data_IF_205813988592
#
_entry.id   IF_205813988592
#
_cell.length_a   1.000
_cell.length_b   1.000
_cell.length_c   1.000
_cell.angle_alpha   90.00
_cell.angle_beta   90.00
_cell.angle_gamma   90.00
#
_symmetry.space_group_name_H-M   'P 1'
#
loop_
_entity.id
_entity.type
_entity.pdbx_description
1 polymer ?
#
# COMPACT_ATOMS: atom_id res chain seq x y z
N UNK A 1 2.34 -4.58 -19.90
CA UNK A 1 4.03 -3.58 -19.38
C UNK A 1 3.35 -2.18 -19.70
N UNK A 2 3.05 -1.88 -18.35
CA UNK A 2 2.57 -0.34 -18.17
C UNK A 2 2.73 0.74 -19.27
N UNK A 3 2.17 1.80 -19.41
CA UNK A 3 2.10 2.93 -20.52
C UNK A 3 1.97 3.99 -19.52
N UNK A 4 2.30 5.53 -19.70
CA UNK A 4 1.69 6.30 -18.91
C UNK A 4 0.49 6.79 -18.94
N UNK A 5 -0.68 6.13 -19.94
CA UNK A 5 -2.11 5.88 -19.33
C UNK A 5 -2.53 5.51 -18.28
N UNK A 6 -1.74 4.24 -18.02
CA UNK A 6 -1.85 3.87 -16.68
C UNK A 6 -1.85 4.48 -15.48
N UNK A 7 -1.09 4.93 -15.40
CA UNK A 7 -0.10 5.77 -14.45
C UNK A 7 -1.38 6.96 -13.71
N UNK A 8 -1.71 8.27 -15.42
CA UNK A 8 -2.69 8.98 -15.09
C UNK A 8 -3.55 8.17 -14.60
N UNK A 9 -4.76 7.16 -15.57
CA UNK A 9 -5.59 6.52 -14.39
C UNK A 9 -5.54 6.50 -13.29
N UNK A 10 -4.58 5.93 -12.78
CA UNK A 10 -4.38 5.60 -11.26
C UNK A 10 -4.11 6.85 -10.26
N UNK A 11 -3.74 8.07 -10.77
CA UNK A 11 -3.80 9.56 -10.19
C UNK A 11 -5.52 10.08 -10.42
N UNK A 12 -6.31 9.55 -11.16
CA UNK A 12 -7.87 9.80 -11.09
C UNK A 12 -8.33 9.24 -10.21
N UNK A 13 -8.16 7.74 -10.19
CA UNK A 13 -8.73 6.92 -9.03
C UNK A 13 -8.09 7.21 -7.45
N UNK A 14 -7.17 7.88 -7.47
CA UNK A 14 -6.49 8.10 -5.98
C UNK A 14 -7.06 9.47 -5.65
N UNK A 15 -8.20 10.40 -6.29
CA UNK A 15 -8.25 11.37 -6.23
C UNK A 15 -7.84 12.29 -4.56
N UNK A 16 -8.72 12.38 -4.00
CA UNK A 16 -8.26 12.47 -2.84
C UNK A 16 -7.92 11.56 -1.37
N UNK A 17 -8.10 10.73 -2.01
CA UNK A 17 -7.37 9.76 -0.42
C UNK A 17 -5.71 9.41 -0.63
N UNK A 18 -5.17 10.42 -0.84
CA UNK A 18 -4.09 10.33 -0.65
C UNK A 18 -3.68 11.94 -0.38
N UNK A 19 -2.74 12.21 -0.01
CA UNK A 19 -2.10 14.00 0.61
C UNK A 19 -1.73 13.64 -1.18
N UNK A 20 -1.30 15.35 -1.86
CA UNK A 20 -0.67 15.68 -2.46
C UNK A 20 0.81 16.13 -1.86
N UNK A 21 1.71 15.81 -1.72
CA UNK A 21 2.90 16.06 -0.64
C UNK A 21 3.98 17.01 -1.66
N UNK A 22 3.92 18.04 -1.34
CA UNK A 22 5.14 19.30 -1.90
C UNK A 22 5.90 18.36 -1.93
N UNK A 23 7.10 19.08 -3.18
CA UNK A 23 8.06 19.12 -2.92
C UNK A 23 8.70 20.20 -2.49
N UNK A 24 9.95 19.92 -1.49
CA UNK A 24 10.52 20.52 -0.02
C UNK A 24 11.91 20.68 -0.85
N UNK A 25 12.83 21.92 -1.10
CA UNK A 25 14.36 21.93 -1.21
C UNK A 25 14.90 21.95 0.06
N UNK A 26 15.62 21.32 -0.06
CA UNK A 26 16.77 20.80 1.08
C UNK A 26 18.18 21.65 0.81
N UNK A 27 18.31 22.50 1.70
CA UNK A 27 19.65 23.25 1.40
C UNK A 27 20.49 22.67 1.94
N UNK A 28 20.49 21.96 3.02
CA UNK A 28 21.77 20.95 3.30
C UNK A 28 22.19 19.79 2.50
N UNK A 29 21.70 19.47 1.92
CA UNK A 29 21.56 18.04 0.95
C UNK A 29 21.84 19.06 -0.49
N UNK A 30 21.58 19.80 -0.89
CA UNK A 30 21.77 20.55 -2.42
C UNK A 30 23.23 21.20 -2.06
N UNK A 31 23.69 21.43 -0.80
CA UNK A 31 25.00 22.10 -0.41
C UNK A 31 26.00 20.79 -0.33
N UNK A 32 25.92 19.68 0.05
CA UNK A 32 26.55 18.72 0.27
C UNK A 32 26.47 17.93 -1.31
N UNK A 33 25.58 18.66 -2.59
CA UNK A 33 25.81 17.11 -3.40
C UNK A 33 26.18 18.69 -4.64
N UNK A 34 26.47 19.44 -4.20
CA UNK A 34 26.44 20.89 -5.97
C UNK A 34 25.30 21.23 -5.84
N UNK A 35 23.89 20.24 -5.82
CA UNK A 35 23.16 20.88 -7.20
C UNK A 35 21.76 20.70 -6.07
N UNK A 36 20.77 21.41 -6.96
CA UNK A 36 19.81 21.34 -6.16
C UNK A 36 18.68 20.45 -5.60
N UNK A 37 19.11 20.07 -4.61
CA UNK A 37 17.80 18.38 -4.04
C UNK A 37 16.52 18.85 -3.46
N UNK A 38 15.65 18.36 -4.34
CA UNK A 38 14.05 18.76 -3.68
C UNK A 38 13.92 17.02 -3.28
N UNK A 39 12.95 17.15 -1.96
CA UNK A 39 12.50 15.61 -1.45
C UNK A 39 11.13 16.02 -1.54
N UNK A 40 10.50 14.61 -1.85
CA UNK A 40 8.44 14.40 -2.01
C UNK A 40 8.91 13.49 -0.49
N UNK A 41 7.95 13.90 0.41
CA UNK A 41 7.70 13.49 1.37
C UNK A 41 6.91 12.80 1.87
N UNK A 42 7.38 11.22 1.35
CA UNK A 42 5.96 10.03 1.12
C UNK A 42 5.33 9.76 2.54
N UNK A 43 6.33 10.36 3.72
CA UNK A 43 5.98 10.18 5.51
C UNK A 43 4.71 11.03 5.58
N UNK A 44 4.82 11.63 4.95
CA UNK A 44 3.48 12.77 5.58
C UNK A 44 2.04 11.95 4.86
N UNK A 45 2.22 10.89 4.25
CA UNK A 45 1.01 10.32 3.84
C UNK A 45 0.01 9.68 5.04
N UNK A 46 -1.55 9.47 4.93
CA UNK A 46 -2.02 9.68 5.51
C UNK A 46 -1.67 8.12 6.27
N UNK A 47 -1.09 6.92 5.92
CA UNK A 47 -0.09 5.68 6.49
C UNK A 47 1.20 5.75 6.67
N UNK A 48 1.51 6.83 6.78
CA UNK A 48 3.06 7.25 7.16
C UNK A 48 3.82 6.78 5.81
N UNK A 49 3.33 6.65 4.88
CA UNK A 49 4.20 5.98 3.15
C UNK A 49 3.34 6.44 2.27
N UNK A 50 4.26 6.05 1.23
CA UNK A 50 3.00 5.84 -0.56
C UNK A 50 2.74 4.88 -0.35
N UNK A 51 3.27 3.83 -0.25
CA UNK A 51 1.92 2.55 0.07
C UNK A 51 0.57 2.35 0.07
N UNK A 52 0.51 3.15 0.48
CA UNK A 52 -1.32 3.83 0.15
C UNK A 52 -1.86 3.59 -1.56
N UNK A 53 -1.03 4.49 -1.75
CA UNK A 53 -1.22 4.72 -3.30
C UNK A 53 -1.53 3.44 -4.26
N UNK A 54 -0.19 2.57 -4.35
CA UNK A 54 -0.60 1.39 -4.71
C UNK A 54 -1.81 -0.06 -4.22
N UNK A 55 -1.41 0.35 -3.34
CA UNK A 55 -3.40 -0.99 -2.08
C UNK A 55 -3.75 0.22 -2.64
N UNK A 56 -4.43 1.43 -2.74
CA UNK A 56 -5.59 1.89 -2.56
C UNK A 56 -6.18 1.56 -4.87
N UNK A 57 -5.05 2.32 -5.36
CA UNK A 57 -5.13 1.51 -7.03
C UNK A 57 -5.67 0.30 -7.54
N UNK A 58 -4.70 -0.55 -6.76
CA UNK A 58 -5.80 -2.12 -6.65
C UNK A 58 -6.71 -2.35 -6.36
N UNK A 59 -6.96 -2.27 -5.17
CA UNK A 59 -8.36 -2.51 -4.33
C UNK A 59 -9.29 -1.75 -5.48
N UNK A 60 -9.20 -0.53 -6.01
CA UNK A 60 -10.25 0.09 -6.76
C UNK A 60 -10.43 -0.27 -7.79
N UNK A 61 -9.79 -1.23 -8.68
CA UNK A 61 -9.82 -1.48 -10.08
C UNK A 61 -10.73 -3.21 -9.86
N UNK A 62 -10.97 -3.44 -8.31
CA UNK A 62 -11.35 -5.31 -8.38
C UNK A 62 -13.18 -5.07 -8.48
N UNK A 63 -13.28 -6.08 -9.05
CA UNK A 63 -14.91 -6.41 -9.48
C UNK A 63 -15.93 -6.35 -8.27
N UNK A 64 -17.09 -6.15 -8.15
CA UNK A 64 -18.02 -5.88 -6.99
C UNK A 64 -17.99 -7.89 -6.10
N UNK A 65 -17.40 -8.64 -6.95
CA UNK A 65 -17.54 -9.75 -6.63
C UNK A 65 -15.97 -9.96 -5.59
N UNK A 66 -15.18 -9.75 -6.37
CA UNK A 66 -13.57 -9.45 -5.63
C UNK A 66 -13.71 -9.03 -4.51
N UNK A 67 -13.85 -7.47 -4.79
CA UNK A 67 -14.26 -6.63 -3.21
C UNK A 67 -15.34 -7.70 -1.72
N UNK A 68 -16.47 -8.49 -2.12
CA UNK A 68 -17.35 -9.10 -1.27
C UNK A 68 -16.18 -10.34 -0.88
N UNK A 69 -15.42 -10.97 -1.72
CA UNK A 69 -14.76 -11.51 -1.08
C UNK A 69 -13.56 -11.21 -0.01
N UNK A 70 -13.34 -10.22 -0.19
CA UNK A 70 -12.26 -9.27 0.36
C UNK A 70 -10.76 -9.24 -0.12
N UNK A 71 -9.80 -9.05 0.67
CA UNK A 71 -8.64 -8.91 -0.16
C UNK A 71 -7.34 -9.12 1.36
N UNK A 72 -6.31 -9.73 0.89
CA UNK A 72 -5.41 -10.33 1.56
C UNK A 72 -4.40 -9.92 1.70
N UNK A 73 -3.26 -9.58 2.40
CA UNK A 73 -1.85 -9.33 2.22
C UNK A 73 -0.89 -9.59 3.21
N UNK A 74 0.61 -10.37 3.04
CA UNK A 74 1.77 -10.51 3.99
C UNK A 74 2.29 -8.88 3.89
N UNK A 75 2.07 -8.52 5.03
CA UNK A 75 2.99 -7.27 5.37
C UNK A 75 3.37 -7.05 6.95
N UNK A 76 4.03 -6.61 8.11
CA UNK A 76 4.41 -6.03 9.36
C UNK A 76 4.75 -4.62 9.16
N UNK A 77 4.26 -4.27 8.33
CA UNK A 77 4.94 -2.62 7.73
C UNK A 77 3.76 -1.84 7.02
N UNK A 78 4.50 -1.03 6.03
CA UNK A 78 4.03 0.10 5.39
C UNK A 78 2.64 -0.57 4.75
N UNK A 79 3.03 -1.54 4.02
CA UNK A 79 2.15 -1.71 3.29
C UNK A 79 0.89 -2.81 3.72
N UNK A 80 0.86 -2.73 4.85
CA UNK A 80 -0.10 -3.81 5.67
C UNK A 80 -1.41 -2.93 6.20
N UNK A 81 -0.49 -1.30 6.65
CA UNK A 81 -1.61 0.03 6.99
C UNK A 81 -2.32 0.46 5.42
N UNK A 82 -1.21 0.29 4.64
CA UNK A 82 -2.09 0.99 2.96
C UNK A 82 -2.76 0.07 2.55
N UNK A 83 -2.92 -1.28 2.75
CA UNK A 83 -3.88 -2.38 2.13
C UNK A 83 -5.15 -2.27 3.36
N UNK A 84 -5.13 -2.05 4.95
CA UNK A 84 -5.88 -2.09 5.63
C UNK A 84 -6.87 -0.82 5.16
N UNK A 85 -6.26 0.66 4.92
CA UNK A 85 -7.08 2.02 5.20
C UNK A 85 -7.48 1.92 3.46
N UNK A 86 -7.03 1.56 2.73
CA UNK A 86 -7.56 1.50 0.90
C UNK A 86 -8.64 0.44 1.09
N UNK A 87 -8.49 -0.31 1.75
CA UNK A 87 -9.90 -1.77 1.70
C UNK A 87 -11.03 -0.88 2.66
N UNK A 88 -10.51 -0.31 3.67
CA UNK A 88 -11.59 0.59 4.37
C UNK A 88 -12.38 1.60 3.59
N UNK A 89 -11.47 2.07 2.90
CA UNK A 89 -12.07 3.44 2.01
C UNK A 89 -13.20 2.61 1.25
N UNK A 90 -12.69 1.59 0.47
CA UNK A 90 -13.86 0.79 -1.14
C UNK A 90 -14.63 -0.18 -0.21
N UNK A 91 -14.43 -0.20 0.90
CA UNK A 91 -15.76 -0.92 1.23
C UNK A 91 -15.49 -2.86 1.43
N UNK A 92 -14.26 -3.05 1.64
CA UNK A 92 -13.72 -4.19 1.12
C UNK A 92 -13.39 -4.65 2.67
N UNK A 93 -13.47 -6.37 2.94
CA UNK A 93 -13.00 -6.87 3.82
C UNK A 93 -11.11 -7.12 3.90
N UNK A 94 -10.25 -6.27 4.83
CA UNK A 94 -9.02 -6.85 4.18
C UNK A 94 -8.58 -8.12 5.81
N UNK A 95 -7.71 -9.00 4.96
CA UNK A 95 -7.07 -9.71 5.91
C UNK A 95 -5.32 -9.00 5.56
N UNK A 96 -4.56 -9.33 7.33
CA UNK A 96 -3.35 -8.81 7.29
C UNK A 96 -2.62 -10.37 7.93
N UNK A 97 -1.58 -10.60 7.04
CA UNK A 97 -0.42 -12.06 7.79
C UNK A 97 0.28 -11.28 7.87
N UNK A 98 0.87 -11.20 9.70
CA UNK A 98 1.75 -10.54 10.07
C UNK A 98 2.66 -11.88 10.58
N UNK A 99 4.40 -11.98 11.11
CA UNK A 99 4.89 -12.95 11.69
C UNK A 99 4.60 -12.65 13.08
N UNK A 100 4.37 -13.76 13.78
CA UNK A 100 4.22 -13.58 15.60
C UNK A 100 4.69 -12.49 16.10
N UNK A 101 6.08 -12.49 15.83
CA UNK A 101 6.97 -11.24 16.53
C UNK A 101 6.62 -9.99 16.38
N UNK A 102 5.88 -9.68 15.50
CA UNK A 102 5.51 -8.43 14.87
C UNK A 102 5.41 -7.27 16.11
N UNK A 103 5.77 -6.27 16.08
CA UNK A 103 5.59 -5.17 17.09
C UNK A 103 3.91 -5.20 17.46
N UNK A 104 3.13 -4.98 18.58
CA UNK A 104 1.72 -4.35 19.23
C UNK A 104 1.82 -3.05 18.62
N UNK A 105 2.52 -2.39 18.46
CA UNK A 105 2.10 -1.38 18.00
C UNK A 105 2.03 -1.08 16.36
N UNK A 106 2.67 -1.99 15.40
CA UNK A 106 2.32 -2.65 14.34
C UNK A 106 1.05 -2.95 13.69
N UNK A 107 0.62 -4.31 14.73
CA UNK A 107 -0.81 -4.41 14.59
C UNK A 107 -1.55 -3.85 15.29
N UNK A 108 -1.97 -3.01 15.96
CA UNK A 108 -2.98 -1.85 16.57
C UNK A 108 -2.97 -1.12 14.94
N UNK A 109 -1.76 -0.35 15.09
CA UNK A 109 -1.85 0.50 13.43
C UNK A 109 -2.72 0.34 12.40
N UNK A 110 -2.84 -1.44 12.23
CA UNK A 110 -3.08 -2.23 10.89
C UNK A 110 -4.54 -2.26 11.40
N UNK A 111 -4.64 -2.67 12.33
CA UNK A 111 -6.18 -2.77 13.29
C UNK A 111 -7.29 -1.88 12.95
N UNK A 112 -6.28 -0.58 13.44
CA UNK A 112 -6.77 0.92 13.51
C UNK A 112 -8.13 1.57 12.36
N UNK A 113 -7.45 0.33 10.72
CA UNK A 113 -8.49 1.19 10.08
C UNK A 113 -9.34 -0.44 9.53
N UNK A 114 -9.48 -1.69 10.40
CA UNK A 114 -10.34 -2.14 10.34
C UNK A 114 -10.35 -3.63 9.59
N UNK A 115 -8.81 -3.65 9.76
CA UNK A 115 -8.27 -5.19 9.33
C UNK A 115 -8.25 -5.88 9.90
N UNK A 116 -8.71 -7.01 9.45
CA UNK A 116 -7.89 -8.14 10.87
C UNK A 116 -7.23 -8.60 10.30
N UNK A 117 -6.06 -8.83 11.52
CA UNK A 117 -4.54 -9.04 11.44
C UNK A 117 -4.51 -10.77 11.82
N UNK A 118 -3.85 -11.52 10.97
CA UNK A 118 -3.50 -13.08 11.81
C UNK A 118 -1.79 -13.18 11.45
N UNK A 119 -1.97 -13.37 12.89
CA UNK A 119 -0.83 -13.79 13.56
C UNK A 119 0.30 -15.33 13.00
N UNK A 120 1.07 -15.24 11.91
CA UNK A 120 1.59 -16.77 11.65
C UNK A 120 2.98 -16.95 11.32
N UNK A 121 3.53 -17.78 11.36
CA UNK A 121 5.21 -18.15 11.28
C UNK A 121 5.66 -17.57 12.00
N UNK A 122 7.34 -17.31 11.94
CA UNK A 122 8.46 -16.83 12.39
C UNK A 122 8.79 -15.84 11.80
N UNK A 123 8.77 -16.12 10.76
CA UNK A 123 9.62 -15.03 9.60
C UNK A 123 8.68 -14.66 8.57
N UNK A 124 9.11 -13.65 7.80
CA UNK A 124 8.42 -13.22 6.43
C UNK A 124 7.50 -14.14 6.06
N UNK A 125 8.20 -15.28 5.20
CA UNK A 125 8.53 -16.44 4.34
C UNK A 125 6.98 -17.69 4.96
N UNK A 126 7.10 -17.72 5.89
CA UNK A 126 6.12 -18.54 6.95
C UNK A 126 4.49 -17.39 6.72
N UNK A 127 4.93 -16.54 7.05
CA UNK A 127 3.66 -15.10 7.20
C UNK A 127 3.23 -15.36 5.69
N UNK A 128 3.87 -14.92 4.76
CA UNK A 128 3.73 -15.27 3.43
C UNK A 128 2.86 -16.27 2.53
N UNK A 129 3.45 -17.97 3.06
CA UNK A 129 2.47 -18.83 2.85
C UNK A 129 1.33 -18.83 3.33
N UNK A 130 0.92 -18.40 5.12
CA UNK A 130 -0.60 -18.62 5.54
C UNK A 130 -1.12 -17.33 4.43
N UNK A 131 -0.60 -15.95 4.23
CA UNK A 131 -1.61 -15.73 3.27
C UNK A 131 -2.00 -16.17 2.29
N UNK A 132 -1.16 -17.28 1.79
CA UNK A 132 -1.39 -17.22 0.14
C UNK A 132 -2.46 -18.40 0.92
N UNK A 133 -2.22 -19.28 1.78
CA UNK A 133 -3.06 -20.76 2.01
C UNK A 133 -4.86 -19.61 2.57
N UNK A 134 -4.55 -18.80 3.10
CA UNK A 134 -6.10 -18.46 3.09
C UNK A 134 -6.88 -17.81 2.15
N UNK A 135 -5.63 -17.65 1.09
CA UNK A 135 -6.21 -16.40 -0.10
C UNK A 135 -7.14 -17.66 -0.73
N UNK A 136 -6.24 -18.86 -0.96
CA UNK A 136 -7.39 -20.53 -1.71
C UNK A 136 -8.63 -20.59 -0.82
N UNK A 137 -8.10 -20.59 0.56
CA UNK A 137 -9.60 -21.55 1.24
C UNK A 137 -10.61 -20.31 1.21
N UNK A 138 -10.85 -18.95 1.34
CA UNK A 138 -11.35 -17.84 1.07
C UNK A 138 -11.69 -17.19 -0.03
N UNK A 139 -10.75 -17.28 -0.83
CA UNK A 139 -10.89 -16.74 -2.62
C UNK A 139 -10.83 -15.20 -2.14
N UNK A 140 -9.83 -14.64 -1.13
CA UNK A 140 -8.87 -13.29 -1.30
C UNK A 140 -8.62 -12.94 -2.44
N UNK A 141 -8.30 -11.78 -2.90
CA UNK A 141 -7.96 -11.00 -3.71
C UNK A 141 -6.17 -10.92 -3.17
N UNK A 142 -5.23 -11.55 -3.51
CA UNK A 142 -3.64 -10.94 -3.35
C UNK A 142 -3.75 -9.42 -3.12
N UNK A 143 -3.28 -8.67 -2.70
CA UNK A 143 -2.67 -7.31 -2.82
C UNK A 143 -1.26 -7.72 -2.48
N UNK A 144 -0.56 -7.45 -3.60
CA UNK A 144 1.42 -7.93 -3.62
C UNK A 144 1.53 -6.25 -3.33
N UNK A 145 2.94 -6.33 -2.59
CA UNK A 145 3.43 -5.13 -2.09
C UNK A 145 4.32 -4.08 -2.72
N UNK A 146 4.89 -4.93 -4.22
CA UNK A 146 5.23 -4.09 -5.23
C UNK A 146 4.82 -5.56 -6.81
N UNK A 147 5.08 -6.62 -6.77
CA UNK A 147 5.42 -7.30 -7.61
C UNK A 147 3.92 -7.13 -8.61
N UNK A 148 2.88 -6.45 -8.56
CA UNK A 148 1.24 -6.28 -9.24
C UNK A 148 1.34 -4.95 -10.18
N UNK A 149 1.17 -5.07 -11.42
CA UNK A 149 1.11 -3.76 -12.66
C UNK A 149 0.09 -2.92 -11.71
N UNK A 150 -1.17 -3.09 -11.54
CA UNK A 150 -2.10 -2.07 -11.13
C UNK A 150 -1.60 -1.18 -9.22
N UNK A 151 -0.39 -2.27 -8.48
CA UNK A 151 0.35 -1.41 -7.76
C UNK A 151 1.40 -0.56 -8.18
N UNK A 152 2.41 -1.40 -8.95
CA UNK A 152 2.87 -0.08 -9.57
C UNK A 152 2.47 0.79 -10.26
N UNK A 153 1.32 1.13 -10.70
CA UNK A 153 0.45 1.93 -11.73
C UNK A 153 0.37 2.93 -10.73
N UNK A 154 0.01 2.86 -9.22
CA UNK A 154 -0.39 3.24 -7.79
C UNK A 154 0.85 4.36 -7.57
N UNK A 155 1.93 3.30 -7.35
CA UNK A 155 3.26 4.02 -6.65
C UNK A 155 3.94 4.79 -8.08
N UNK A 156 3.89 4.87 -9.00
CA UNK A 156 4.16 5.86 -9.82
C UNK A 156 3.63 7.17 -10.28
N UNK A 157 2.48 6.64 -9.69
CA UNK A 157 1.40 8.45 -9.47
C UNK A 157 2.22 9.57 -8.86
N UNK A 158 3.17 9.34 -7.71
CA UNK A 158 4.66 10.18 -7.42
C UNK A 158 5.25 10.81 -8.09
N UNK A 159 5.98 9.62 -8.93
CA UNK A 159 6.52 10.61 -10.23
C UNK A 159 6.03 11.70 -11.55
N UNK A 160 4.05 11.50 -11.46
CA UNK A 160 3.15 12.39 -12.48
C UNK A 160 3.23 13.48 -11.16
N UNK A 161 3.44 13.08 -10.41
CA UNK A 161 3.86 14.81 -9.16
C UNK A 161 4.96 15.26 -8.78
N UNK A 162 5.79 14.33 -9.42
CA UNK A 162 7.34 15.23 -9.61
C UNK A 162 7.29 16.13 -10.79
N UNK A 163 6.84 15.77 -12.07
CA UNK A 163 7.11 16.31 -12.98
C UNK A 163 6.26 17.42 -13.21
#
# INVERSE_FOLDING_TARGET
MLKLYDFMEARERLGTITVKTKLIHSSVFSDECGNDVYIKPENLQRTGSFKLRGAYNKIAKLTKEEKSHGVIASSAGNHAQGVALAAQRLGAKAVIVMPKHTPLIKVEATRKYGAEVVLAGEVYDEAYAKAVELQKEHGYTFVHPFDDENVIAGQGTIGLEIL
#
